data_IF_871736804174
#
_entry.id   IF_871736804174
#
_cell.length_a   1.000
_cell.length_b   1.000
_cell.length_c   1.000
_cell.angle_alpha   90.00
_cell.angle_beta   90.00
_cell.angle_gamma   90.00
#
_symmetry.space_group_name_H-M   'P 1'
#
loop_
_entity.id
_entity.type
_entity.pdbx_description
1 polymer ?
#
# COMPACT_ATOMS: atom_id res chain seq x y z
N UNK A 1 2.47 11.96 -18.55
CA UNK A 1 3.35 13.34 -17.79
C UNK A 1 3.37 14.89 -18.61
N UNK A 2 3.34 16.15 -17.94
CA UNK A 2 3.20 17.53 -18.31
C UNK A 2 4.43 17.53 -19.21
N UNK A 3 5.88 16.36 -19.29
CA UNK A 3 7.45 16.98 -19.85
C UNK A 3 7.99 17.52 -19.07
N UNK A 4 7.98 17.65 -17.75
CA UNK A 4 8.66 17.91 -16.92
C UNK A 4 10.17 17.35 -16.91
N UNK A 5 10.12 15.69 -16.98
CA UNK A 5 11.08 15.16 -16.80
C UNK A 5 11.60 13.89 -18.06
N UNK A 6 12.17 13.35 -18.06
CA UNK A 6 12.32 12.49 -19.51
C UNK A 6 12.48 10.96 -18.69
N UNK A 7 12.92 11.00 -17.62
CA UNK A 7 13.01 9.76 -16.60
C UNK A 7 13.15 10.81 -15.31
N UNK A 8 13.16 9.59 -14.27
CA UNK A 8 12.85 9.36 -12.78
C UNK A 8 13.23 8.16 -12.69
N UNK A 9 14.36 8.57 -10.89
CA UNK A 9 14.24 7.85 -9.93
C UNK A 9 13.58 7.67 -9.06
N UNK A 10 12.21 7.24 -8.85
CA UNK A 10 11.28 7.75 -7.61
C UNK A 10 11.12 6.28 -6.88
N UNK A 11 11.11 6.42 -5.82
CA UNK A 11 11.12 5.26 -4.35
C UNK A 11 11.29 5.84 -3.08
N UNK A 12 11.31 5.06 -1.71
CA UNK A 12 11.43 5.16 -0.61
C UNK A 12 12.39 4.86 0.44
N UNK A 13 12.39 5.37 1.39
CA UNK A 13 14.33 4.95 2.39
C UNK A 13 13.29 5.15 3.40
N UNK A 14 13.29 4.64 4.36
CA UNK A 14 12.90 4.70 6.06
C UNK A 14 13.52 3.93 6.88
N UNK A 15 13.90 4.34 8.18
CA UNK A 15 14.78 3.81 9.00
C UNK A 15 13.91 4.11 10.22
N UNK A 16 12.62 3.29 10.76
CA UNK A 16 11.30 3.79 11.60
C UNK A 16 11.84 2.90 13.12
N UNK A 17 12.86 2.01 13.01
CA UNK A 17 13.09 1.06 14.12
C UNK A 17 13.72 2.05 15.37
N UNK A 18 13.78 3.26 15.20
CA UNK A 18 14.71 3.91 15.92
C UNK A 18 13.70 4.04 17.69
N UNK A 19 14.32 3.85 19.06
CA UNK A 19 13.92 4.03 20.00
C UNK A 19 12.84 5.13 20.14
N UNK A 20 12.83 6.15 19.56
CA UNK A 20 11.75 7.49 19.36
C UNK A 20 10.46 7.16 17.75
N UNK A 21 10.99 5.89 17.36
CA UNK A 21 10.08 5.69 16.62
C UNK A 21 9.32 4.72 17.26
N UNK A 22 9.52 3.70 17.39
CA UNK A 22 9.27 2.60 18.26
C UNK A 22 7.88 3.03 19.42
N UNK A 23 8.89 4.16 20.58
CA UNK A 23 7.99 5.08 21.44
C UNK A 23 6.76 5.50 21.21
N UNK A 24 7.16 5.77 20.24
CA UNK A 24 6.01 6.79 19.58
C UNK A 24 4.66 5.78 18.62
N UNK A 25 5.11 4.85 18.21
CA UNK A 25 4.14 3.79 17.80
C UNK A 25 3.09 2.88 19.21
N UNK A 26 4.47 2.84 19.90
CA UNK A 26 4.03 2.20 20.76
C UNK A 26 3.04 2.93 21.63
N UNK A 27 3.02 4.20 22.19
CA UNK A 27 2.45 4.94 22.92
C UNK A 27 0.99 5.44 21.69
N UNK A 28 0.70 5.64 20.50
CA UNK A 28 -0.27 5.09 19.49
C UNK A 28 -0.80 3.86 20.00
N UNK A 29 -0.41 2.98 20.74
CA UNK A 29 -1.34 1.86 19.97
C UNK A 29 -0.99 1.31 18.86
N UNK A 30 -0.51 1.68 17.78
CA UNK A 30 -0.38 1.02 16.43
C UNK A 30 0.16 -0.40 16.59
N UNK A 31 1.33 -0.74 17.21
CA UNK A 31 2.31 -1.72 16.69
C UNK A 31 1.26 -3.06 17.70
N UNK A 32 1.44 -4.71 17.14
CA UNK A 32 1.50 -5.35 17.60
C UNK A 32 1.53 -5.62 19.29
N UNK A 33 1.17 -6.57 19.92
CA UNK A 33 1.55 -6.58 21.15
C UNK A 33 2.31 -8.19 21.42
N UNK A 34 2.04 -9.26 20.23
CA UNK A 34 2.81 -10.42 20.38
C UNK A 34 3.42 -10.61 20.71
N UNK A 35 4.27 -10.67 21.26
CA UNK A 35 6.11 -10.26 21.72
C UNK A 35 6.49 -12.01 22.09
N UNK A 36 5.59 -12.42 22.33
CA UNK A 36 5.81 -14.05 22.07
C UNK A 36 5.47 -14.85 21.10
N UNK A 37 5.55 -14.79 19.80
CA UNK A 37 5.49 -15.22 18.85
C UNK A 37 5.68 -13.96 17.77
N UNK A 38 6.60 -13.45 17.45
CA UNK A 38 7.00 -12.26 17.25
C UNK A 38 7.14 -12.51 15.40
N UNK A 39 7.39 -13.26 14.79
CA UNK A 39 7.66 -14.08 13.70
C UNK A 39 5.91 -14.39 12.67
N UNK A 40 4.95 -14.61 13.38
CA UNK A 40 3.84 -14.27 13.31
C UNK A 40 3.01 -13.04 13.72
N UNK A 41 3.54 -12.42 14.07
CA UNK A 41 3.10 -10.79 14.80
C UNK A 41 2.14 -9.90 13.36
N UNK A 42 2.96 -9.68 12.49
CA UNK A 42 2.40 -8.79 11.00
C UNK A 42 1.48 -9.91 10.56
N UNK A 43 0.13 -10.04 10.47
CA UNK A 43 -0.58 -10.67 9.95
C UNK A 43 -2.12 -9.90 9.45
N UNK A 44 -1.82 -9.18 8.33
CA UNK A 44 -2.91 -8.48 7.81
C UNK A 44 -4.01 -9.60 7.58
N UNK A 45 -5.06 -8.56 8.12
CA UNK A 45 -6.77 -9.03 8.23
C UNK A 45 -6.90 -10.14 8.90
N UNK A 46 -5.87 -11.09 9.45
CA UNK A 46 -6.07 -11.88 10.38
C UNK A 46 -6.87 -12.26 11.48
N UNK A 47 -8.12 -12.88 11.73
CA UNK A 47 -8.53 -12.61 13.31
C UNK A 47 -8.37 -11.98 14.05
N UNK A 48 -7.09 -12.36 14.83
CA UNK A 48 -6.17 -12.61 15.86
C UNK A 48 -5.30 -11.01 15.62
N UNK A 49 -5.37 -10.30 14.67
CA UNK A 49 -4.44 -9.13 14.42
C UNK A 49 -4.71 -8.28 15.23
N UNK A 50 -3.42 -7.62 15.87
CA UNK A 50 -3.66 -6.46 16.99
C UNK A 50 -2.68 -5.36 16.80
N UNK A 51 -2.54 -5.02 15.90
CA UNK A 51 -1.64 -4.19 15.24
C UNK A 51 -0.09 -4.43 14.31
N UNK A 52 0.64 -3.33 13.73
CA UNK A 52 1.51 -3.91 12.38
C UNK A 52 3.30 -4.06 13.34
N UNK A 53 4.01 -4.31 12.84
CA UNK A 53 5.45 -4.58 13.12
C UNK A 53 5.87 -3.57 12.41
N UNK A 54 6.60 -3.00 13.18
CA UNK A 54 7.91 -1.88 12.19
C UNK A 54 8.75 -2.67 11.47
N UNK A 55 8.69 -2.02 10.63
CA UNK A 55 10.22 -2.60 9.94
C UNK A 55 11.02 -1.60 9.08
N UNK A 56 12.43 -1.66 8.37
CA UNK A 56 13.38 -0.88 7.68
C UNK A 56 13.55 -1.23 6.78
N UNK A 57 13.65 -0.32 5.42
CA UNK A 57 14.05 -0.88 4.33
C UNK A 57 14.40 0.51 3.33
N UNK A 58 14.57 0.55 2.06
CA UNK A 58 14.77 1.03 1.09
C UNK A 58 14.46 0.62 -0.57
N UNK A 59 13.57 1.38 -1.38
CA UNK A 59 13.54 0.79 -2.48
C UNK A 59 13.23 1.84 -3.41
N UNK A 60 14.21 2.01 -4.99
CA UNK A 60 14.63 2.57 -5.62
C UNK A 60 14.15 2.26 -6.98
N UNK A 61 12.87 2.47 -7.98
CA UNK A 61 12.56 2.37 -9.21
C UNK A 61 13.01 3.38 -10.41
N UNK A 62 13.57 2.71 -11.71
CA UNK A 62 14.10 4.02 -12.42
C UNK A 62 12.31 4.02 -13.20
N UNK A 63 11.79 5.25 -13.88
CA UNK A 63 10.60 5.41 -14.36
C UNK A 63 10.97 5.91 -15.56
N UNK A 64 10.50 5.82 -16.83
CA UNK A 64 11.06 6.53 -18.34
C UNK A 64 9.80 6.72 -19.16
N UNK A 65 9.39 7.03 -20.42
CA UNK A 65 8.67 6.69 -21.19
C UNK A 65 8.91 5.72 -22.29
N UNK A 66 7.51 4.80 -22.06
CA UNK A 66 7.96 3.60 -22.41
C UNK A 66 9.01 3.45 -24.09
N UNK A 67 8.45 4.61 -24.88
CA UNK A 67 8.98 3.86 -26.98
C UNK A 67 10.74 4.78 -26.40
N UNK A 68 11.09 5.75 -25.30
CA UNK A 68 12.47 5.84 -25.01
C UNK A 68 12.94 4.82 -24.24
N UNK A 69 12.14 3.93 -23.36
CA UNK A 69 12.67 2.80 -22.81
C UNK A 69 12.99 1.70 -24.19
N UNK A 70 12.58 1.69 -24.89
CA UNK A 70 12.36 0.51 -25.88
C UNK A 70 13.37 0.98 -26.63
N UNK A 71 13.79 2.42 -26.94
CA UNK A 71 14.58 2.68 -27.97
C UNK A 71 15.94 3.17 -27.80
N UNK A 72 16.14 2.48 -26.31
CA UNK A 72 17.50 2.74 -25.78
C UNK A 72 17.66 0.55 -25.56
N UNK A 73 16.69 0.44 -25.56
CA UNK A 73 17.14 -1.56 -25.38
C UNK A 73 16.50 -1.74 -23.84
N UNK A 74 15.92 -1.07 -22.91
CA UNK A 74 16.28 -1.35 -21.44
C UNK A 74 15.48 -2.23 -21.31
N UNK A 75 15.64 -3.08 -20.32
CA UNK A 75 14.82 -4.43 -19.34
C UNK A 75 13.45 -3.89 -18.88
N UNK A 76 12.36 -3.40 -19.14
CA UNK A 76 11.15 -3.11 -18.60
C UNK A 76 10.78 -4.64 -17.79
N UNK A 77 10.41 -3.89 -16.53
CA UNK A 77 10.28 -5.12 -15.74
C UNK A 77 8.21 -4.79 -15.90
N UNK A 78 7.94 -3.77 -16.07
CA UNK A 78 6.21 -3.44 -15.72
C UNK A 78 6.23 -2.02 -16.27
N UNK A 79 4.36 -1.80 -16.86
CA UNK A 79 3.85 -0.39 -17.56
C UNK A 79 3.27 0.46 -16.05
N UNK A 80 3.68 1.32 -15.53
CA UNK A 80 2.78 1.97 -14.80
C UNK A 80 1.40 2.46 -16.02
N UNK A 81 0.53 2.06 -15.36
CA UNK A 81 -0.94 2.29 -16.72
C UNK A 81 -1.89 3.72 -15.90
N UNK A 82 -1.75 3.83 -14.57
CA UNK A 82 -2.64 5.19 -14.00
C UNK A 82 -1.89 4.87 -12.56
N UNK A 83 -2.16 5.96 -12.18
CA UNK A 83 -2.54 6.47 -10.36
C UNK A 83 -3.63 7.49 -9.78
N UNK A 84 -3.66 7.25 -8.80
CA UNK A 84 -4.81 7.90 -8.06
C UNK A 84 -4.23 8.02 -6.48
N UNK A 85 -5.28 9.44 -6.02
CA UNK A 85 -4.73 9.85 -4.21
C UNK A 85 -5.81 10.42 -4.21
N UNK A 86 -6.05 10.50 -2.77
CA UNK A 86 -7.44 11.08 -2.30
C UNK A 86 -6.64 11.33 -1.13
N UNK A 87 -7.47 12.69 -0.30
CA UNK A 87 -7.57 12.86 1.22
C UNK A 87 -8.97 12.54 1.61
N UNK A 88 -8.83 11.82 2.83
CA UNK A 88 -10.17 11.77 3.02
C UNK A 88 -10.56 12.64 4.65
N UNK A 89 -9.71 13.47 5.10
CA UNK A 89 -10.62 14.34 5.82
C UNK A 89 -11.17 14.14 7.23
N UNK A 90 -10.94 12.98 7.55
CA UNK A 90 -12.13 12.60 8.50
C UNK A 90 -11.24 12.55 10.07
N UNK A 91 -10.04 11.64 10.34
CA UNK A 91 -9.48 11.46 11.30
C UNK A 91 -8.23 11.47 11.68
N UNK A 92 -7.22 12.38 12.23
CA UNK A 92 -5.54 12.32 12.17
C UNK A 92 -5.16 11.14 12.44
N UNK A 93 -5.57 9.72 12.78
CA UNK A 93 -5.24 8.26 12.36
C UNK A 93 -5.81 7.07 12.06
N UNK A 94 -7.31 7.29 12.08
CA UNK A 94 -8.38 6.75 11.81
C UNK A 94 -9.01 6.69 10.13
N UNK A 95 -8.94 5.81 9.31
CA UNK A 95 -9.70 6.01 8.13
C UNK A 95 -10.97 5.89 8.79
N UNK A 96 -11.71 6.34 7.39
CA UNK A 96 -13.68 6.29 7.81
C UNK A 96 -13.70 4.72 7.45
N UNK A 97 -14.99 3.91 8.38
CA UNK A 97 -15.29 2.90 8.62
C UNK A 97 -15.59 2.27 7.41
N UNK A 98 -16.10 3.33 6.42
CA UNK A 98 -16.65 2.65 4.80
C UNK A 98 -15.33 2.82 4.34
N UNK A 99 -14.34 2.89 4.36
CA UNK A 99 -12.73 3.27 3.50
C UNK A 99 -12.98 3.70 2.84
N UNK A 100 -14.03 5.10 2.65
CA UNK A 100 -14.23 6.27 1.37
C UNK A 100 -13.17 7.04 0.56
N UNK A 101 -12.43 6.99 1.75
CA UNK A 101 -10.68 7.26 1.29
C UNK A 101 -9.99 6.51 0.45
N UNK A 102 -9.74 5.32 1.01
CA UNK A 102 -9.42 4.23 -0.08
C UNK A 102 -9.85 3.90 -1.11
N UNK A 103 -10.60 3.59 -1.25
CA UNK A 103 -11.80 3.56 -2.48
C UNK A 103 -11.97 4.53 -3.57
N UNK A 104 -11.62 5.73 -2.90
CA UNK A 104 -11.57 7.23 -3.96
C UNK A 104 -10.07 7.10 -4.74
N UNK A 105 -9.31 7.10 -3.64
CA UNK A 105 -7.84 7.10 -4.67
C UNK A 105 -7.95 5.42 -5.55
N UNK A 106 -8.60 4.58 -5.31
CA UNK A 106 -8.61 3.40 -6.42
C UNK A 106 -9.73 3.60 -7.68
N UNK A 107 -10.29 4.20 -7.15
CA UNK A 107 -11.23 4.53 -9.02
C UNK A 107 -10.18 5.87 -9.24
N UNK A 108 -9.92 6.88 -8.92
CA UNK A 108 -9.05 7.26 -9.72
C UNK A 108 -7.91 6.44 -10.36
N UNK A 109 -7.53 6.03 -9.64
CA UNK A 109 -6.43 5.27 -10.30
C UNK A 109 -6.80 4.06 -11.55
N UNK A 110 -7.87 3.67 -11.08
CA UNK A 110 -9.10 2.37 -12.20
C UNK A 110 -9.59 3.58 -13.33
N UNK A 111 -9.80 5.05 -13.24
CA UNK A 111 -10.52 5.44 -13.93
C UNK A 111 -8.90 5.76 -14.96
N UNK A 112 -7.89 6.06 -14.44
CA UNK A 112 -6.34 6.81 -15.38
C UNK A 112 -5.95 5.89 -15.89
N UNK A 113 -6.30 4.45 -15.45
CA UNK A 113 -5.82 3.31 -15.95
C UNK A 113 -6.29 3.03 -17.47
N UNK A 114 -7.68 2.99 -17.46
CA UNK A 114 -8.53 2.64 -18.27
C UNK A 114 -8.85 1.46 -17.93
N UNK A 115 -8.33 0.46 -17.14
CA UNK A 115 -8.35 -1.01 -16.98
C UNK A 115 -9.78 -1.34 -16.43
N UNK A 116 -10.17 -2.19 -17.30
CA UNK A 116 -11.43 -2.72 -16.93
C UNK A 116 -11.46 -3.25 -15.16
N UNK A 117 -12.55 -2.86 -14.29
CA UNK A 117 -12.16 -4.01 -12.85
C UNK A 117 -12.10 -5.15 -12.54
N UNK A 118 -12.79 -6.07 -13.61
CA UNK A 118 -12.79 -7.89 -13.31
C UNK A 118 -11.33 -8.13 -14.29
N UNK A 119 -10.42 -7.33 -14.96
CA UNK A 119 -9.31 -7.36 -14.97
C UNK A 119 -8.36 -7.45 -14.28
N UNK A 120 -8.32 -6.95 -13.12
CA UNK A 120 -7.32 -6.75 -11.81
C UNK A 120 -7.38 -8.02 -11.48
N UNK A 121 -6.28 -8.81 -11.41
CA UNK A 121 -5.82 -10.12 -10.64
C UNK A 121 -5.44 -10.22 -9.53
N UNK A 122 -4.55 -8.89 -9.35
CA UNK A 122 -4.07 -9.27 -7.83
C UNK A 122 -3.85 -7.98 -7.34
N UNK A 123 -4.30 -7.57 -5.71
CA UNK A 123 -3.60 -6.06 -5.31
C UNK A 123 -2.90 -6.51 -3.98
N UNK A 124 -1.83 -5.76 -4.20
CA UNK A 124 -1.03 -5.62 -2.97
C UNK A 124 -1.71 -4.49 -1.94
N UNK A 125 -2.31 -5.14 -0.80
CA UNK A 125 -2.74 -3.76 -0.07
C UNK A 125 -1.97 -3.51 0.94
N UNK A 126 -2.68 -2.02 1.55
CA UNK A 126 -1.66 -1.43 2.59
C UNK A 126 -1.34 -2.53 3.98
N UNK A 127 -2.75 -3.56 4.32
CA UNK A 127 -2.55 -4.64 4.79
C UNK A 127 -1.90 -4.44 6.57
N UNK A 128 -2.28 -3.33 7.38
CA UNK A 128 -1.25 -3.37 8.31
C UNK A 128 -1.62 -4.17 9.13
N UNK A 129 -2.39 -4.70 9.48
CA UNK A 129 -2.89 -5.77 10.95
C UNK A 129 -3.46 -5.16 11.68
N UNK A 130 -4.12 -4.09 11.75
CA UNK A 130 -4.67 -2.97 12.84
C UNK A 130 -6.24 -3.60 12.09
N UNK A 131 -7.08 -3.60 13.26
CA UNK A 131 -8.37 -3.66 13.34
C UNK A 131 -8.96 -2.93 12.50
N UNK A 132 -8.78 -1.28 12.47
CA UNK A 132 -9.53 -0.70 11.85
C UNK A 132 -9.19 -0.27 10.20
N UNK A 133 -7.81 -0.17 10.24
CA UNK A 133 -7.54 -0.58 8.87
C UNK A 133 -7.83 -1.42 7.54
N UNK A 134 -7.05 -2.63 8.18
CA UNK A 134 -7.80 -3.83 7.63
C UNK A 134 -9.32 -3.79 7.20
N UNK A 135 -10.47 -3.69 8.06
CA UNK A 135 -11.59 -3.47 7.82
C UNK A 135 -11.98 -2.18 6.55
N UNK A 136 -11.37 -0.74 6.89
CA UNK A 136 -11.58 -0.11 5.66
C UNK A 136 -11.45 -0.46 4.40
N UNK A 137 -10.57 -0.66 4.52
CA UNK A 137 -9.17 -1.42 3.25
C UNK A 137 -10.30 -2.32 2.32
N UNK A 138 -10.83 -3.55 3.11
CA UNK A 138 -11.44 -4.53 2.62
C UNK A 138 -12.75 -4.12 2.32
N UNK A 139 -13.36 -3.22 2.54
CA UNK A 139 -14.61 -2.27 2.39
C UNK A 139 -14.38 -1.39 1.33
N UNK A 140 -13.35 -0.83 1.05
CA UNK A 140 -13.00 -0.04 -0.10
C UNK A 140 -12.63 -0.99 -1.33
N UNK A 141 -11.90 -2.04 -0.88
CA UNK A 141 -12.07 -3.23 -2.02
C UNK A 141 -13.52 -3.51 -2.58
N UNK A 142 -14.07 -3.99 -2.11
CA UNK A 142 -15.30 -4.55 -1.99
C UNK A 142 -16.18 -3.59 -2.53
N UNK A 143 -16.24 -2.29 -2.15
CA UNK A 143 -16.90 -1.20 -2.57
C UNK A 143 -16.54 -0.53 -4.31
N UNK A 144 -15.22 -0.65 -4.72
CA UNK A 144 -15.20 -0.22 -6.23
C UNK A 144 -15.05 -1.61 -6.82
N UNK A 145 -14.45 -2.87 -7.00
CA UNK A 145 -14.42 -3.91 -7.63
C UNK A 145 -15.88 -4.40 -7.79
N UNK A 146 -17.14 -4.56 -6.77
CA UNK A 146 -18.23 -5.13 -6.90
C UNK A 146 -17.97 -7.03 -6.91
N UNK A 147 -18.56 -7.36 -7.82
CA UNK A 147 -18.64 -8.40 -8.25
C UNK A 147 -17.12 -9.19 -8.41
N UNK A 148 -16.38 -8.70 -8.61
CA UNK A 148 -15.19 -8.65 -9.16
C UNK A 148 -14.14 -8.96 -7.76
N UNK A 149 -14.23 -8.49 -6.48
CA UNK A 149 -13.93 -8.58 -5.51
C UNK A 149 -14.19 -10.30 -5.17
N UNK A 150 -14.94 -10.89 -5.63
CA UNK A 150 -14.78 -12.54 -5.11
C UNK A 150 -13.87 -13.01 -5.92
N UNK A 151 -13.19 -12.78 -6.78
CA UNK A 151 -11.69 -12.99 -7.59
C UNK A 151 -11.03 -12.86 -7.09
N UNK A 152 -10.81 -11.33 -7.02
CA UNK A 152 -9.50 -10.88 -6.97
C UNK A 152 -8.32 -11.38 -5.92
N UNK A 153 -7.14 -11.80 -6.29
CA UNK A 153 -6.20 -12.22 -4.78
C UNK A 153 -5.52 -11.17 -4.34
N UNK A 154 -5.92 -11.21 -2.85
CA UNK A 154 -5.25 -9.59 -2.13
C UNK A 154 -4.29 -10.41 -1.26
N UNK A 155 -2.73 -10.00 -0.77
CA UNK A 155 -1.76 -9.69 -0.14
C UNK A 155 -1.44 -8.15 0.32
N UNK A 156 -0.80 -8.60 1.44
CA UNK A 156 0.30 -7.60 1.73
C UNK A 156 2.07 -7.61 2.13
N UNK A 157 2.80 -7.65 1.39
CA UNK A 157 3.68 -7.50 2.07
C UNK A 157 4.50 -7.36 2.96
N UNK A 158 3.51 -6.43 3.97
CA UNK A 158 4.17 -6.34 5.12
C UNK A 158 4.02 -7.47 6.48
N UNK A 159 3.16 -8.49 5.51
CA UNK A 159 3.42 -9.66 6.46
C UNK A 159 5.04 -9.99 6.09
N UNK A 160 5.41 -9.92 5.80
CA UNK A 160 7.00 -10.67 4.97
C UNK A 160 7.69 -9.55 5.90
N UNK A 161 7.74 -8.60 5.78
CA UNK A 161 8.59 -7.61 6.22
C UNK A 161 8.46 -6.33 6.77
N UNK A 162 7.58 -6.50 7.41
CA UNK A 162 6.91 -5.31 8.58
C UNK A 162 6.57 -4.13 7.94
N UNK A 163 5.85 -3.05 8.56
CA UNK A 163 5.81 -1.69 8.28
C UNK A 163 7.27 -0.46 7.91
N UNK A 164 7.23 -0.73 6.75
CA UNK A 164 8.39 0.28 6.03
C UNK A 164 8.23 1.91 6.25
N UNK A 165 7.27 2.00 7.14
CA UNK A 165 6.60 3.59 6.89
C UNK A 165 6.71 4.22 5.12
N UNK A 166 7.27 5.15 5.13
CA UNK A 166 7.73 5.66 3.96
C UNK A 166 8.55 5.16 2.73
N UNK A 167 8.95 4.06 3.06
CA UNK A 167 9.31 3.13 2.14
C UNK A 167 8.50 1.84 1.84
N UNK A 168 6.97 1.83 2.21
CA UNK A 168 6.09 0.87 2.28
C UNK A 168 5.73 0.72 0.92
N UNK A 169 5.95 1.88 -0.11
CA UNK A 169 5.02 1.62 -1.13
C UNK A 169 6.32 1.37 -2.28
N UNK A 170 7.41 1.59 -1.40
CA UNK A 170 8.50 1.24 -2.95
C UNK A 170 8.99 0.04 -3.01
#
# INVERSE_FOLDING_TARGET
>A
ALGDADAMLVGGAEMATTPVGLGGFAAARALSTRNDDPAAASRPWDRDRDGFVLGDGAGVLMIEEYESAKARGAHIYAEITGFGMSGDAYHMTLPPEDGRGAAAAMRNAIADSGVPVDQIGYINAHGTSTNAGDLAESRAIQAVLGSAAETVAVSSTKSMIGHLLGAAGA
#
